data_IF_676948244714
#
_entry.id   IF_676948244714
#
_cell.length_a   1.000
_cell.length_b   1.000
_cell.length_c   1.000
_cell.angle_alpha   90.00
_cell.angle_beta   90.00
_cell.angle_gamma   90.00
#
_symmetry.space_group_name_H-M   'P 1'
#
loop_
_entity.id
_entity.type
_entity.pdbx_description
1 polymer ?
#
# COMPACT_ATOMS: atom_id res chain seq x y z
N UNK A 1 5.69 12.50 18.59
CA UNK A 1 4.86 12.62 17.75
C UNK A 1 4.13 13.59 17.77
N UNK A 2 4.34 14.43 16.56
CA UNK A 2 4.27 15.11 15.65
C UNK A 2 5.42 16.69 14.81
N UNK A 3 6.10 16.32 14.53
CA UNK A 3 7.09 17.17 13.71
C UNK A 3 6.37 16.59 12.43
N UNK A 4 5.95 16.08 11.27
CA UNK A 4 5.15 15.77 10.24
C UNK A 4 4.11 17.01 10.19
N UNK A 5 3.46 16.80 11.20
CA UNK A 5 1.87 17.69 11.61
C UNK A 5 2.23 19.04 11.78
N UNK A 6 3.78 19.33 12.50
CA UNK A 6 3.78 20.62 12.75
C UNK A 6 4.53 21.61 11.32
N UNK A 7 4.39 20.83 10.35
CA UNK A 7 5.44 20.83 9.67
C UNK A 7 4.91 21.10 7.81
N UNK A 8 3.36 20.03 7.92
CA UNK A 8 2.82 20.08 6.71
C UNK A 8 0.99 20.38 7.29
N UNK A 9 0.97 21.26 6.31
CA UNK A 9 -0.92 22.00 6.42
C UNK A 9 -1.30 20.64 5.81
N UNK A 10 -2.60 21.13 5.97
CA UNK A 10 -3.50 20.23 5.43
C UNK A 10 -3.82 20.50 3.65
N UNK A 11 -3.61 21.76 3.47
CA UNK A 11 -3.51 21.95 2.09
C UNK A 11 -2.39 21.52 1.13
N UNK A 12 -1.38 21.59 1.67
CA UNK A 12 -0.20 20.70 0.86
C UNK A 12 -0.08 19.79 1.08
N UNK A 13 -0.85 19.09 2.06
CA UNK A 13 -1.31 17.52 1.97
C UNK A 13 -1.95 17.15 0.81
N UNK A 14 -2.84 17.84 0.61
CA UNK A 14 -3.74 17.81 -0.05
C UNK A 14 -2.85 17.86 -1.87
N UNK A 15 -2.39 18.76 -1.99
CA UNK A 15 -1.46 19.36 -2.87
C UNK A 15 -0.75 18.08 -3.30
N UNK A 16 0.23 17.19 -2.56
CA UNK A 16 0.88 16.03 -2.98
C UNK A 16 0.03 15.05 -3.13
N UNK A 17 -1.49 14.57 -2.57
CA UNK A 17 -1.83 13.83 -2.89
C UNK A 17 -2.72 14.36 -4.18
N UNK A 18 -3.06 15.26 -4.82
CA UNK A 18 -3.30 15.82 -6.40
C UNK A 18 -1.92 15.64 -7.13
N UNK A 19 -1.29 15.49 -6.89
CA UNK A 19 0.14 15.56 -7.55
C UNK A 19 0.15 14.38 -7.59
N UNK A 20 0.53 13.10 -6.79
CA UNK A 20 0.52 11.69 -6.66
C UNK A 20 -0.97 10.96 -7.52
N UNK A 21 -1.61 11.84 -7.59
CA UNK A 21 -2.67 11.35 -8.59
C UNK A 21 -2.25 11.18 -9.86
N UNK A 22 -1.79 12.51 -10.45
CA UNK A 22 -1.27 12.57 -11.91
C UNK A 22 0.02 11.71 -12.18
N UNK A 23 1.14 11.85 -11.06
CA UNK A 23 1.97 10.84 -11.39
C UNK A 23 2.45 10.06 -9.85
N UNK A 24 2.21 9.09 -10.37
CA UNK A 24 2.08 7.72 -9.15
C UNK A 24 3.69 7.56 -9.15
N UNK A 25 4.48 7.39 -8.01
CA UNK A 25 5.77 7.10 -7.73
C UNK A 25 5.70 6.19 -6.99
N UNK A 26 6.96 5.66 -6.46
CA UNK A 26 7.08 4.78 -5.56
C UNK A 26 7.57 3.75 -5.61
N UNK A 27 8.07 2.50 -5.15
CA UNK A 27 8.68 1.30 -5.36
C UNK A 27 7.24 0.29 -5.93
N UNK A 28 6.60 0.86 -4.91
CA UNK A 28 5.00 -0.44 -5.18
C UNK A 28 4.91 -0.34 -6.89
N UNK A 29 5.00 1.73 -7.84
CA UNK A 29 4.61 1.76 -9.01
C UNK A 29 5.24 1.22 -9.66
N UNK A 30 6.47 1.08 -9.78
CA UNK A 30 7.25 0.76 -10.29
C UNK A 30 7.46 -1.26 -10.32
N UNK A 31 7.42 -1.34 -9.38
CA UNK A 31 7.21 -2.64 -9.76
C UNK A 31 5.92 -3.33 -10.35
N UNK A 32 4.76 -2.38 -9.82
CA UNK A 32 3.38 -3.13 -10.51
C UNK A 32 3.55 -2.56 -12.44
N UNK A 33 4.44 -1.53 -12.89
CA UNK A 33 4.91 -1.13 -14.18
C UNK A 33 5.83 -2.05 -14.70
N UNK A 34 6.84 -2.75 -13.97
CA UNK A 34 7.76 -3.90 -14.33
C UNK A 34 6.07 -5.37 -14.30
N UNK A 35 5.85 -5.50 -13.46
CA UNK A 35 4.74 -6.62 -13.44
C UNK A 35 4.24 -7.03 -14.65
N UNK A 36 3.33 -6.05 -15.04
CA UNK A 36 2.47 -5.59 -16.48
C UNK A 36 3.15 -6.29 -17.86
N UNK A 37 4.80 -5.26 -17.64
CA UNK A 37 5.03 -5.99 -19.14
C UNK A 37 5.85 -7.31 -18.66
N UNK A 38 6.09 -8.00 -17.50
CA UNK A 38 6.68 -9.75 -18.01
C UNK A 38 5.50 -9.89 -17.83
N UNK A 39 3.78 -10.18 -17.21
CA UNK A 39 2.22 -10.48 -17.58
C UNK A 39 2.34 -10.32 -19.51
N UNK A 40 2.71 -9.06 -20.01
CA UNK A 40 2.40 -9.03 -21.23
C UNK A 40 3.40 -10.17 -22.12
N UNK A 41 4.78 -10.32 -22.05
CA UNK A 41 5.84 -10.91 -22.62
C UNK A 41 5.75 -12.84 -22.29
N UNK A 42 5.04 -13.09 -21.16
CA UNK A 42 4.83 -14.35 -20.38
C UNK A 42 3.75 -15.04 -21.44
N UNK A 43 2.16 -13.84 -21.44
CA UNK A 43 1.00 -13.96 -22.09
C UNK A 43 1.06 -14.39 -23.65
N UNK A 44 2.28 -13.66 -24.14
CA UNK A 44 2.59 -13.38 -25.39
C UNK A 44 2.44 -14.70 -26.27
N UNK A 45 3.61 -15.69 -25.68
CA UNK A 45 3.88 -16.81 -26.16
C UNK A 45 2.26 -17.78 -26.15
N UNK A 46 1.39 -17.80 -25.38
CA UNK A 46 0.25 -18.33 -24.95
C UNK A 46 -1.02 -18.38 -26.19
N UNK A 47 -0.97 -19.99 -26.44
CA UNK A 47 -2.24 -19.84 -27.63
C UNK A 47 -2.96 -19.73 -27.00
N UNK A 48 -3.86 -18.76 -27.12
CA UNK A 48 -5.67 -19.00 -26.15
C UNK A 48 -6.27 -20.00 -26.76
N UNK A 49 -6.63 -20.96 -26.42
CA UNK A 49 -7.88 -21.62 -25.81
C UNK A 49 -8.43 -22.37 -24.09
N UNK A 50 -6.81 -22.73 -23.71
CA UNK A 50 -7.30 -23.76 -22.68
C UNK A 50 -6.26 -22.66 -21.31
N UNK A 51 -5.50 -21.73 -21.75
CA UNK A 51 -4.64 -21.58 -20.50
C UNK A 51 -5.02 -20.31 -19.82
N UNK A 52 -5.11 -20.39 -17.90
CA UNK A 52 -5.33 -19.45 -17.64
C UNK A 52 -4.01 -17.99 -17.81
N UNK A 53 -4.21 -16.97 -17.95
CA UNK A 53 -3.24 -16.03 -18.27
C UNK A 53 -2.79 -15.43 -16.99
N UNK A 54 -1.57 -14.94 -16.84
CA UNK A 54 -0.84 -14.48 -16.01
C UNK A 54 -1.36 -12.78 -15.74
N UNK A 55 -1.53 -12.22 -14.74
CA UNK A 55 -2.09 -11.09 -14.44
C UNK A 55 -0.32 -10.43 -13.70
N UNK A 56 -0.47 -8.95 -13.71
CA UNK A 56 0.07 -7.92 -13.10
C UNK A 56 0.55 -8.71 -11.91
N UNK A 57 -0.63 -8.87 -10.88
CA UNK A 57 -0.44 -9.37 -9.50
C UNK A 57 0.37 -10.41 -9.60
N UNK A 58 0.02 -11.41 -10.15
CA UNK A 58 0.85 -12.94 -10.05
C UNK A 58 2.66 -12.79 -10.11
N UNK A 59 3.19 -11.39 -10.51
CA UNK A 59 4.61 -10.83 -10.68
C UNK A 59 4.79 -9.74 -9.39
N UNK A 60 3.64 -9.60 -8.25
CA UNK A 60 4.19 -8.33 -7.54
C UNK A 60 4.38 -8.88 -6.31
N UNK A 61 5.42 -8.16 -6.02
CA UNK A 61 5.65 -8.57 -4.20
C UNK A 61 4.68 -8.63 -2.95
N UNK A 62 4.65 -9.83 -2.18
CA UNK A 62 3.91 -9.43 -1.38
C UNK A 62 4.32 -8.30 -0.22
N UNK A 63 4.36 -7.15 -0.39
CA UNK A 63 4.22 -5.68 0.63
C UNK A 63 4.03 -6.36 1.97
N UNK A 64 2.65 -7.23 2.16
CA UNK A 64 1.66 -7.44 3.15
C UNK A 64 2.49 -8.58 4.18
N UNK A 65 3.45 -9.30 3.81
CA UNK A 65 4.02 -10.73 4.29
C UNK A 65 4.67 -10.43 5.85
N UNK A 66 5.13 -9.13 5.99
CA UNK A 66 5.68 -8.58 7.34
C UNK A 66 5.34 -8.23 8.15
N UNK A 67 3.46 -8.31 8.23
CA UNK A 67 2.38 -7.50 8.96
C UNK A 67 1.61 -8.29 8.83
N UNK A 68 1.93 -9.13 10.28
CA UNK A 68 0.57 -9.92 11.07
C UNK A 68 0.32 -8.70 11.61
N UNK A 69 -0.90 -8.03 10.79
CA UNK A 69 -1.74 -6.91 11.66
C UNK A 69 -1.97 -7.32 13.17
N UNK A 70 -1.24 -7.94 13.86
CA UNK A 70 -1.87 -7.60 14.89
C UNK A 70 -3.27 -7.06 15.71
N UNK A 71 -4.33 -7.71 15.31
CA UNK A 71 -6.19 -7.24 15.23
C UNK A 71 -5.99 -6.51 16.53
N UNK A 72 -5.48 -5.25 16.92
CA UNK A 72 -6.19 -4.92 18.19
C UNK A 72 -7.42 -4.40 18.38
N UNK A 73 -7.88 -5.38 19.61
CA UNK A 73 -9.17 -5.96 20.09
C UNK A 73 -9.69 -4.69 20.47
N UNK A 74 -11.05 -4.01 20.73
CA UNK A 74 -11.70 -3.47 21.30
C UNK A 74 -11.25 -3.05 23.17
N UNK A 75 -10.86 -4.06 23.62
CA UNK A 75 -10.28 -4.31 24.63
C UNK A 75 -8.88 -3.90 25.33
N UNK A 76 -8.01 -3.92 23.97
CA UNK A 76 -6.98 -3.46 24.06
C UNK A 76 -7.03 -1.75 23.85
N UNK A 77 -8.04 -1.63 22.89
CA UNK A 77 -7.85 0.41 22.77
C UNK A 77 -8.80 0.88 24.17
N UNK A 78 -9.38 0.28 24.74
CA UNK A 78 -9.87 0.80 25.71
C UNK A 78 -8.80 0.84 27.26
N UNK A 79 -7.97 -0.27 27.29
CA UNK A 79 -6.96 -0.51 28.12
C UNK A 79 -5.97 0.66 27.92
N UNK A 80 -5.55 0.99 26.55
CA UNK A 80 -4.23 2.06 26.19
C UNK A 80 -5.02 2.98 26.57
N UNK A 81 -6.38 3.28 26.42
CA UNK A 81 -7.10 5.03 26.47
C UNK A 81 -7.25 4.97 28.36
N UNK A 82 -7.26 4.27 28.79
CA UNK A 82 -7.33 3.83 30.26
C UNK A 82 -6.34 4.34 31.09
N UNK A 83 -5.01 3.62 30.42
CA UNK A 83 -3.92 4.07 31.20
C UNK A 83 -2.82 5.65 31.10
N UNK A 84 -4.00 6.20 29.71
CA UNK A 84 -3.55 7.33 29.23
C UNK A 84 -4.31 8.79 29.88
N UNK A 85 -5.22 7.99 30.55
CA UNK A 85 -6.37 8.99 31.24
C UNK A 85 -5.71 9.33 32.72
N UNK A 86 -5.54 7.77 33.38
CA UNK A 86 -4.89 7.70 34.32
C UNK A 86 -3.36 8.73 34.89
N UNK A 87 -2.83 9.14 33.39
CA UNK A 87 -1.06 10.01 33.83
C UNK A 87 -1.52 11.29 33.63
N UNK A 88 -2.66 11.46 33.03
CA UNK A 88 -3.17 13.12 34.13
C UNK A 88 -3.65 13.69 35.51
#
# INVERSE_FOLDING_TARGET
MNQLSQELSLSEFNEWLAYYSLEPFGVEKDDHRTALMVSAVVNGPLQRKDKTLFTPNDFMPNYSAGDEKKTQSATDMAAILSAIAKRQ
#
